data_IF_209962851546
#
_entry.id   IF_209962851546
#
_cell.length_a   1.000
_cell.length_b   1.000
_cell.length_c   1.000
_cell.angle_alpha   90.00
_cell.angle_beta   90.00
_cell.angle_gamma   90.00
#
_symmetry.space_group_name_H-M   'P 1'
#
loop_
_entity.id
_entity.type
_entity.pdbx_description
1 polymer ?
#
# COMPACT_ATOMS: atom_id res chain seq x y z
N UNK A 1 9.00 -36.34 4.48
CA UNK A 1 10.72 -36.79 4.05
C UNK A 1 11.31 -35.50 4.97
N UNK A 2 12.23 -35.91 5.69
CA UNK A 2 13.25 -35.25 6.48
C UNK A 2 14.13 -34.43 5.49
N UNK A 3 14.86 -33.49 5.55
CA UNK A 3 15.88 -32.99 4.49
C UNK A 3 16.52 -32.91 5.80
N UNK A 4 17.72 -33.44 5.44
CA UNK A 4 19.15 -33.47 6.21
C UNK A 4 19.80 -32.42 5.63
N UNK A 5 19.58 -31.41 6.96
CA UNK A 5 20.38 -30.23 7.07
C UNK A 5 21.93 -31.10 7.49
N UNK A 6 23.05 -29.75 6.79
CA UNK A 6 24.27 -30.43 6.62
C UNK A 6 25.34 -30.03 7.97
N UNK A 7 24.71 -31.30 9.11
CA UNK A 7 25.43 -30.80 10.79
C UNK A 7 25.71 -31.75 10.72
N UNK A 8 27.25 -32.23 11.89
CA UNK A 8 28.22 -32.69 11.65
C UNK A 8 27.76 -34.02 11.63
N UNK A 9 29.08 -35.03 10.86
CA UNK A 9 28.64 -36.15 10.43
C UNK A 9 29.24 -37.52 11.74
N UNK A 10 29.87 -36.51 12.99
CA UNK A 10 30.38 -37.43 13.65
C UNK A 10 29.27 -38.04 14.64
N UNK A 11 27.68 -37.59 14.86
CA UNK A 11 26.74 -38.08 15.92
C UNK A 11 25.97 -38.22 14.82
N UNK A 12 25.33 -39.50 14.41
CA UNK A 12 23.64 -39.92 13.49
C UNK A 12 22.92 -39.89 15.55
N UNK A 13 22.17 -38.83 15.27
CA UNK A 13 21.03 -39.29 16.41
C UNK A 13 19.98 -39.03 15.84
N UNK A 14 18.89 -40.10 16.16
CA UNK A 14 17.53 -39.74 15.71
C UNK A 14 17.06 -39.31 16.87
N UNK A 15 16.31 -38.65 16.27
CA UNK A 15 15.41 -37.50 17.28
C UNK A 15 13.86 -37.01 16.06
N UNK A 16 13.28 -37.74 17.46
CA UNK A 16 11.80 -37.36 16.81
C UNK A 16 11.25 -36.89 17.44
N UNK A 17 10.40 -35.48 16.78
CA UNK A 17 9.41 -34.65 17.26
C UNK A 17 8.11 -34.83 16.41
N UNK A 18 7.37 -34.35 17.36
CA UNK A 18 5.92 -33.93 16.65
C UNK A 18 5.69 -32.98 16.13
N UNK A 19 5.33 -33.25 14.74
CA UNK A 19 4.85 -32.15 13.88
C UNK A 19 4.61 -30.48 14.26
N UNK A 20 2.98 -31.21 14.98
CA UNK A 20 2.21 -30.55 15.70
C UNK A 20 2.34 -29.64 16.79
N UNK A 21 3.52 -29.97 17.68
CA UNK A 21 4.06 -29.51 18.70
C UNK A 21 5.07 -28.66 18.35
N UNK A 22 5.93 -29.02 17.24
CA UNK A 22 6.83 -28.23 17.05
C UNK A 22 6.20 -27.26 16.38
N UNK A 23 5.49 -26.77 15.54
CA UNK A 23 4.31 -26.21 14.67
C UNK A 23 4.22 -25.49 15.87
N UNK A 24 3.43 -25.87 17.15
CA UNK A 24 2.92 -24.87 17.99
C UNK A 24 3.69 -23.89 18.53
N UNK A 25 5.05 -24.71 19.07
CA UNK A 25 6.04 -24.09 19.90
C UNK A 25 6.90 -22.85 18.68
N UNK A 26 6.49 -23.01 17.54
CA UNK A 26 7.77 -22.00 16.27
C UNK A 26 6.52 -21.10 16.28
N UNK A 27 5.15 -21.42 16.47
CA UNK A 27 3.93 -20.34 16.06
C UNK A 27 3.92 -19.29 17.37
N UNK A 28 4.03 -20.06 18.67
CA UNK A 28 4.08 -19.22 19.79
C UNK A 28 4.83 -18.19 20.01
N UNK A 29 5.84 -18.40 19.71
CA UNK A 29 7.46 -17.55 20.06
C UNK A 29 7.17 -16.40 20.19
N UNK A 30 6.53 -15.88 18.97
CA UNK A 30 6.08 -14.33 19.05
C UNK A 30 4.66 -13.84 19.31
N UNK A 31 3.90 -14.55 19.26
CA UNK A 31 2.74 -14.52 19.46
C UNK A 31 2.01 -13.36 20.28
N UNK A 32 2.84 -13.23 21.81
CA UNK A 32 2.94 -11.96 22.70
C UNK A 32 3.08 -11.08 22.39
N UNK A 33 4.03 -10.93 21.47
CA UNK A 33 4.08 -9.49 20.71
C UNK A 33 3.80 -9.11 19.00
N UNK A 34 3.55 -10.25 18.47
CA UNK A 34 2.76 -10.20 17.22
C UNK A 34 1.80 -11.25 16.89
N UNK A 35 0.63 -10.66 17.47
CA UNK A 35 -0.36 -11.80 17.99
C UNK A 35 -0.96 -12.10 15.90
N UNK A 36 -0.99 -13.77 15.93
CA UNK A 36 -1.51 -14.17 14.63
C UNK A 36 -3.15 -14.27 14.46
N UNK A 37 -3.75 -13.94 15.40
CA UNK A 37 -5.21 -13.89 15.67
C UNK A 37 -5.43 -12.50 16.39
N UNK A 38 -6.70 -11.80 15.56
CA UNK A 38 -7.72 -11.27 16.46
C UNK A 38 -8.38 -11.73 17.75
N UNK A 39 -7.97 -10.53 18.43
CA UNK A 39 -8.38 -10.92 20.22
C UNK A 39 -9.86 -11.06 20.19
N UNK A 40 -10.77 -10.33 19.22
CA UNK A 40 -11.89 -10.57 19.05
C UNK A 40 -12.89 -11.31 18.09
N UNK A 41 -13.98 -11.46 18.22
CA UNK A 41 -14.73 -12.70 17.26
C UNK A 41 -14.77 -11.48 16.39
N UNK A 42 -14.54 -11.79 14.71
CA UNK A 42 -14.95 -11.16 13.85
C UNK A 42 -16.45 -11.49 13.47
N UNK A 43 -17.33 -10.69 13.28
CA UNK A 43 -18.48 -10.76 12.69
C UNK A 43 -18.31 -10.80 11.01
N UNK A 44 -18.64 -11.92 10.24
CA UNK A 44 -18.63 -12.16 9.20
C UNK A 44 -19.27 -10.58 8.28
N UNK A 45 -17.89 -10.55 7.13
CA UNK A 45 -18.57 -9.24 6.81
C UNK A 45 -19.10 -10.08 5.16
N UNK A 46 -20.56 -9.23 5.31
CA UNK A 46 -21.05 -9.30 3.73
C UNK A 46 -20.30 -9.05 2.79
N UNK A 47 -19.86 -9.68 1.91
CA UNK A 47 -19.55 -9.31 0.35
C UNK A 47 -20.11 -8.91 -0.87
N UNK A 48 -20.44 -7.51 -0.42
CA UNK A 48 -21.59 -7.22 -1.36
C UNK A 48 -20.41 -6.69 -2.76
N UNK A 49 -20.85 -7.07 -3.96
CA UNK A 49 -20.38 -7.25 -5.26
C UNK A 49 -20.92 -5.66 -5.78
N UNK A 50 -20.08 -4.83 -6.34
CA UNK A 50 -20.42 -3.82 -6.39
C UNK A 50 -20.85 -4.00 -7.78
N UNK A 51 -22.09 -3.80 -8.46
CA UNK A 51 -22.61 -3.10 -9.71
C UNK A 51 -22.59 -1.85 -10.54
N UNK A 52 -22.12 -1.35 -11.26
CA UNK A 52 -21.83 -0.13 -11.41
C UNK A 52 -22.96 -0.32 -12.30
N UNK A 53 -24.05 0.79 -12.25
CA UNK A 53 -24.95 1.59 -12.93
C UNK A 53 -24.71 1.52 -14.48
N UNK A 54 -23.35 2.18 -14.43
CA UNK A 54 -23.08 2.76 -15.48
C UNK A 54 -21.40 3.11 -15.82
N UNK A 55 -20.62 2.58 -16.98
CA UNK A 55 -19.10 2.98 -16.74
C UNK A 55 -19.01 4.31 -17.05
N UNK A 56 -18.52 5.00 -15.84
CA UNK A 56 -18.10 6.52 -15.75
C UNK A 56 -17.15 6.79 -16.77
N UNK A 57 -17.56 7.56 -17.67
CA UNK A 57 -16.30 8.48 -18.34
C UNK A 57 -15.74 9.60 -18.04
N UNK A 58 -14.28 9.94 -17.87
CA UNK A 58 -14.01 10.91 -17.93
C UNK A 58 -15.24 12.44 -18.51
N UNK A 59 -15.35 13.40 -17.70
CA UNK A 59 -15.45 14.62 -18.76
C UNK A 59 -14.34 15.57 -19.12
N UNK A 60 -13.10 15.45 -18.37
CA UNK A 60 -12.09 16.31 -19.08
C UNK A 60 -11.16 15.76 -19.59
N UNK A 61 -11.43 15.56 -21.42
CA UNK A 61 -10.54 14.17 -22.55
C UNK A 61 -9.59 14.94 -22.29
N UNK A 62 -8.58 14.35 -22.51
CA UNK A 62 -6.94 14.74 -22.90
C UNK A 62 -6.84 13.93 -23.68
N UNK A 63 -5.87 14.07 -25.17
CA UNK A 63 -5.54 13.18 -25.80
C UNK A 63 -4.04 11.90 -25.53
N UNK A 64 -3.49 12.64 -24.54
CA UNK A 64 -2.83 11.79 -23.88
C UNK A 64 -2.43 12.04 -22.17
N UNK A 65 -3.06 10.75 -21.37
CA UNK A 65 -3.22 11.65 -20.01
C UNK A 65 -2.04 11.30 -19.79
N UNK A 66 -1.38 12.35 -18.43
CA UNK A 66 -0.12 11.77 -17.94
C UNK A 66 -0.87 11.59 -16.24
N UNK A 67 0.38 10.61 -15.66
CA UNK A 67 0.14 9.70 -14.59
C UNK A 67 1.61 10.42 -13.47
N UNK A 68 0.99 10.70 -12.32
CA UNK A 68 2.41 11.04 -11.17
C UNK A 68 2.03 9.51 -10.82
N UNK A 69 3.62 9.49 -10.61
CA UNK A 69 4.21 8.31 -9.49
C UNK A 69 5.11 8.94 -8.56
N UNK A 70 4.65 9.07 -7.17
CA UNK A 70 5.65 9.56 -6.52
C UNK A 70 6.40 8.32 -5.70
N UNK A 71 7.83 8.50 -5.54
CA UNK A 71 8.06 7.59 -5.04
C UNK A 71 9.14 8.11 -3.54
N UNK A 72 8.83 7.30 -2.42
CA UNK A 72 9.66 7.80 -1.38
C UNK A 72 10.16 6.41 -0.64
N UNK A 73 11.18 6.23 0.36
CA UNK A 73 12.22 5.64 0.49
C UNK A 73 11.39 4.51 1.10
N UNK A 74 11.74 2.89 0.51
CA UNK A 74 11.06 2.00 0.49
C UNK A 74 9.89 1.54 -0.67
N UNK A 75 9.66 2.58 -1.91
CA UNK A 75 9.32 2.20 -3.00
C UNK A 75 10.23 1.20 -3.97
N UNK A 76 9.48 0.22 -4.65
CA UNK A 76 10.55 -0.55 -5.66
C UNK A 76 9.51 -0.68 -6.61
N UNK A 77 8.57 -0.48 -6.66
CA UNK A 77 7.40 -0.92 -7.97
C UNK A 77 7.36 0.78 -9.15
N UNK A 78 8.09 1.80 -8.93
CA UNK A 78 7.87 2.54 -9.77
C UNK A 78 8.16 2.56 -11.04
N UNK A 79 9.46 1.70 -11.50
CA UNK A 79 9.50 1.56 -12.98
C UNK A 79 9.06 0.55 -13.38
N UNK A 80 8.03 -0.55 -13.18
CA UNK A 80 7.15 -1.35 -13.38
C UNK A 80 5.67 -0.41 -13.57
N UNK A 81 5.42 -0.14 -12.71
CA UNK A 81 4.07 1.29 -12.43
C UNK A 81 4.00 1.80 -14.00
N UNK A 82 5.41 2.79 -14.48
CA UNK A 82 5.74 3.44 -15.22
C UNK A 82 5.98 2.74 -16.67
N UNK A 83 6.48 1.58 -16.82
CA UNK A 83 6.19 0.99 -18.29
C UNK A 83 4.63 0.40 -18.37
N UNK A 84 3.77 0.16 -17.68
CA UNK A 84 2.77 -0.05 -17.29
C UNK A 84 1.34 0.82 -18.17
N UNK A 85 1.68 1.78 -17.15
CA UNK A 85 1.10 3.20 -18.15
C UNK A 85 1.78 3.48 -19.01
N UNK A 86 2.54 3.82 -19.86
CA UNK A 86 3.44 3.94 -21.11
C UNK A 86 3.07 2.87 -21.88
N UNK A 87 2.55 1.64 -21.30
CA UNK A 87 2.19 0.41 -22.67
C UNK A 87 0.84 0.62 -22.96
N UNK A 88 0.23 1.83 -22.21
CA UNK A 88 -1.38 1.72 -22.14
C UNK A 88 -1.64 2.93 -22.54
N UNK A 89 0.01 4.00 -23.30
CA UNK A 89 -0.48 5.35 -23.84
C UNK A 89 -0.51 6.58 -23.39
N UNK A 90 -0.12 6.33 -21.94
CA UNK A 90 0.33 7.33 -21.14
C UNK A 90 1.61 7.87 -20.78
N UNK A 91 1.71 9.59 -20.45
CA UNK A 91 2.91 9.95 -20.11
C UNK A 91 2.92 10.08 -18.38
N UNK A 92 4.39 9.48 -17.80
CA UNK A 92 4.94 9.08 -16.54
C UNK A 92 5.54 10.56 -16.30
N UNK A 93 4.91 10.90 -14.72
CA UNK A 93 6.43 11.78 -14.57
C UNK A 93 6.49 11.11 -12.87
N UNK A 94 7.75 10.35 -12.57
CA UNK A 94 8.46 9.59 -11.76
C UNK A 94 9.05 10.86 -10.85
N UNK A 95 8.77 11.40 -9.73
CA UNK A 95 9.27 11.93 -8.65
C UNK A 95 9.97 11.36 -7.39
N UNK A 96 11.25 11.70 -6.87
CA UNK A 96 11.32 10.79 -5.58
C UNK A 96 10.98 12.39 -4.65
N UNK A 97 10.80 11.63 -3.34
CA UNK A 97 10.82 12.63 -2.09
C UNK A 97 11.58 12.79 -1.48
N UNK A 98 12.48 13.44 -1.31
CA UNK A 98 13.78 13.99 -0.85
C UNK A 98 13.60 14.05 1.05
N UNK A 99 14.18 13.40 1.70
CA UNK A 99 13.79 13.17 3.33
C UNK A 99 15.22 14.05 3.93
N UNK A 100 16.36 14.21 3.47
CA UNK A 100 17.55 14.66 4.42
C UNK A 100 17.81 16.11 4.91
N UNK A 101 16.53 16.65 5.05
CA UNK A 101 16.43 18.18 5.26
C UNK A 101 15.58 18.80 5.42
N UNK A 102 15.00 19.67 6.03
CA UNK A 102 13.59 21.18 6.11
C UNK A 102 13.97 21.49 4.60
N UNK A 103 14.65 21.91 4.12
CA UNK A 103 14.68 22.27 2.46
C UNK A 103 14.59 21.48 1.17
N UNK A 104 14.79 19.92 1.54
CA UNK A 104 14.74 19.41 0.69
C UNK A 104 13.27 18.44 0.71
N UNK A 105 12.86 18.48 1.90
CA UNK A 105 11.20 18.15 2.00
C UNK A 105 10.34 18.78 1.61
N UNK A 106 10.74 20.52 1.67
CA UNK A 106 9.94 21.32 1.28
C UNK A 106 9.90 21.21 -0.37
N UNK A 107 11.16 21.79 -0.78
CA UNK A 107 11.31 21.10 -2.40
C UNK A 107 10.49 20.19 -2.80
N UNK A 108 10.32 19.03 -2.06
CA UNK A 108 9.61 18.10 -2.55
C UNK A 108 8.30 18.13 -2.43
N UNK A 109 8.08 18.51 -1.56
CA UNK A 109 6.41 19.27 -1.49
C UNK A 109 5.92 19.61 -2.74
N UNK A 110 6.84 20.85 -3.14
CA UNK A 110 6.40 22.03 -3.84
C UNK A 110 7.15 20.87 -5.69
N UNK A 111 7.48 20.24 -5.35
CA UNK A 111 7.23 19.30 -7.18
C UNK A 111 6.68 18.59 -7.09
N UNK A 112 5.69 18.06 -5.76
CA UNK A 112 4.68 17.06 -6.43
C UNK A 112 3.75 17.51 -6.12
N UNK A 113 3.29 18.74 -5.34
CA UNK A 113 2.29 19.65 -6.08
C UNK A 113 1.83 19.88 -7.02
N UNK A 114 3.15 20.05 -8.04
CA UNK A 114 2.88 20.23 -9.42
C UNK A 114 2.75 19.45 -10.10
N UNK A 115 3.57 18.14 -9.94
CA UNK A 115 3.54 17.12 -10.47
C UNK A 115 2.08 16.79 -10.31
N UNK A 116 1.09 16.78 -9.79
CA UNK A 116 -0.53 16.65 -9.40
C UNK A 116 -1.28 17.35 -10.02
N UNK A 117 -0.90 18.87 -10.30
CA UNK A 117 -1.51 19.58 -11.00
C UNK A 117 -1.21 19.82 -12.40
N UNK A 118 -0.40 18.74 -12.89
CA UNK A 118 -0.50 18.28 -14.48
C UNK A 118 -0.56 17.27 -14.79
N UNK A 119 -0.80 16.14 -14.00
CA UNK A 119 -1.45 14.78 -13.82
C UNK A 119 -2.85 14.74 -13.83
N UNK A 120 -3.83 13.69 -14.52
CA UNK A 120 -4.73 13.05 -14.49
C UNK A 120 -4.96 12.05 -13.55
N UNK A 121 -3.85 11.44 -13.38
CA UNK A 121 -4.01 10.22 -12.60
C UNK A 121 -2.87 10.16 -11.71
N UNK A 122 -2.90 9.96 -10.13
CA UNK A 122 -1.93 9.67 -9.44
C UNK A 122 -1.52 8.08 -9.58
N UNK A 123 -0.66 7.82 -9.20
CA UNK A 123 -0.58 5.61 -9.07
C UNK A 123 0.42 6.05 -7.65
N UNK A 124 0.11 5.53 -6.63
CA UNK A 124 0.71 4.98 -5.69
C UNK A 124 1.16 3.76 -5.73
N UNK A 125 2.67 3.28 -5.81
CA UNK A 125 3.15 2.09 -5.82
C UNK A 125 3.52 1.17 -5.13
N UNK A 126 4.07 -0.20 -5.16
CA UNK A 126 3.68 -1.22 -4.17
C UNK A 126 5.44 -1.10 -3.51
N UNK A 127 5.89 -1.69 -2.43
CA UNK A 127 7.12 -1.22 -1.61
C UNK A 127 6.55 -1.48 -0.49
N UNK A 128 7.50 -0.98 0.55
CA UNK A 128 7.76 -1.30 2.10
C UNK A 128 7.95 0.57 2.41
N UNK A 129 7.21 0.97 1.83
CA UNK A 129 7.58 2.83 1.90
C UNK A 129 6.88 2.68 3.89
N UNK A 130 8.08 2.95 4.81
CA UNK A 130 8.33 2.91 6.33
C UNK A 130 7.84 1.61 7.13
N UNK A 131 7.58 0.13 6.60
CA UNK A 131 6.98 -0.93 6.92
C UNK A 131 6.14 -1.61 6.53
N UNK A 132 5.88 -2.39 6.78
CA UNK A 132 4.64 -3.27 6.32
C UNK A 132 3.82 -3.87 7.26
N UNK A 133 4.49 -3.51 8.83
CA UNK A 133 3.25 -4.25 9.46
C UNK A 133 1.92 -3.28 9.17
N UNK A 134 0.76 -2.96 10.05
CA UNK A 134 -0.43 -3.01 10.01
C UNK A 134 -0.35 -1.43 10.28
N UNK A 135 0.38 -1.35 11.63
CA UNK A 135 0.61 0.56 12.20
C UNK A 135 2.23 1.21 10.84
N UNK A 136 2.62 0.24 10.45
CA UNK A 136 3.79 1.05 9.85
C UNK A 136 3.76 1.66 8.36
N UNK A 137 2.49 0.32 8.07
CA UNK A 137 2.79 0.22 6.32
C UNK A 137 2.27 1.63 5.70
N UNK A 138 3.13 1.97 4.84
CA UNK A 138 2.51 3.23 4.08
C UNK A 138 2.61 4.49 4.90
N UNK A 139 3.46 4.86 5.60
CA UNK A 139 3.74 5.71 6.98
C UNK A 139 4.32 7.07 6.12
N UNK A 140 5.20 6.92 5.32
CA UNK A 140 5.35 7.97 4.48
C UNK A 140 4.25 8.81 3.29
N UNK A 141 4.19 7.67 2.85
CA UNK A 141 2.97 8.24 1.98
C UNK A 141 1.61 9.33 2.89
N UNK A 142 1.13 8.37 3.57
CA UNK A 142 0.38 9.12 4.58
C UNK A 142 0.57 10.33 5.57
N UNK A 143 2.05 10.53 5.67
CA UNK A 143 2.67 11.66 6.40
C UNK A 143 2.45 12.89 5.49
N UNK A 144 3.29 12.48 4.31
CA UNK A 144 3.51 13.32 2.88
C UNK A 144 2.38 14.12 2.62
N UNK A 145 1.33 13.09 2.06
CA UNK A 145 0.14 13.33 1.59
C UNK A 145 -0.93 14.01 2.31
N UNK A 146 -0.96 14.25 3.56
CA UNK A 146 -1.35 14.99 4.87
C UNK A 146 -0.94 16.43 4.47
N UNK A 147 0.11 16.95 4.34
CA UNK A 147 0.74 18.17 3.95
C UNK A 147 -0.47 18.86 3.06
N UNK A 148 -0.67 20.24 3.65
CA UNK A 148 -1.93 21.10 3.01
C UNK A 148 -2.08 21.19 1.70
N UNK A 149 -0.64 21.57 0.70
CA UNK A 149 -0.21 21.81 -0.52
C UNK A 149 -0.89 20.38 -1.42
N UNK A 150 -0.48 19.29 -0.62
CA UNK A 150 -0.67 18.07 -1.47
C UNK A 150 -1.97 17.58 -1.61
N UNK A 151 -2.39 17.25 -0.22
CA UNK A 151 -3.89 17.30 -0.28
C UNK A 151 -4.72 17.86 -1.08
N UNK A 152 -4.76 19.40 -0.79
CA UNK A 152 -5.71 20.21 -1.93
C UNK A 152 -5.24 19.80 -3.16
N UNK A 153 -3.98 19.68 -4.09
CA UNK A 153 -3.76 19.14 -4.79
C UNK A 153 -4.45 17.88 -5.38
N UNK A 154 -4.44 17.22 -4.28
CA UNK A 154 -5.12 15.36 -4.79
C UNK A 154 -6.52 15.79 -4.78
N UNK A 155 -6.96 16.47 -3.96
CA UNK A 155 -8.59 16.95 -4.00
C UNK A 155 -9.03 17.51 -5.14
N UNK A 156 -8.26 18.56 -5.60
CA UNK A 156 -8.76 19.05 -6.83
C UNK A 156 -8.09 18.09 -7.90
N UNK A 157 -7.42 17.10 -8.41
CA UNK A 157 -7.61 16.13 -9.09
C UNK A 157 -8.33 15.29 -8.97
N UNK A 158 -9.15 15.19 -8.05
CA UNK A 158 -10.29 14.18 -8.02
C UNK A 158 -11.80 14.62 -8.28
N UNK A 159 -11.90 15.55 -7.19
CA UNK A 159 -12.84 16.46 -7.65
C UNK A 159 -13.41 17.23 -8.20
N UNK A 160 -12.51 17.85 -8.90
CA UNK A 160 -12.79 19.10 -9.78
C UNK A 160 -12.00 18.88 -11.37
N UNK A 161 -11.22 17.83 -11.66
CA UNK A 161 -10.39 17.29 -12.60
C UNK A 161 -10.90 16.34 -13.28
N UNK A 162 -12.04 15.30 -12.46
CA UNK A 162 -12.11 13.92 -12.85
C UNK A 162 -11.16 13.16 -13.15
N UNK A 163 -10.39 13.01 -11.93
CA UNK A 163 -9.02 12.52 -12.04
C UNK A 163 -9.21 11.61 -11.44
N UNK A 164 -8.02 10.34 -11.75
CA UNK A 164 -8.41 9.09 -10.80
C UNK A 164 -6.82 9.02 -10.10
N UNK A 165 -7.16 8.28 -8.87
CA UNK A 165 -6.53 7.42 -8.19
C UNK A 165 -6.30 6.22 -7.80
N UNK A 166 -5.18 5.81 -8.23
CA UNK A 166 -4.59 3.92 -8.04
C UNK A 166 -3.81 3.35 -7.15
N UNK A 167 -3.80 2.72 -6.19
CA UNK A 167 -2.75 2.05 -5.23
C UNK A 167 -2.96 0.72 -5.17
N UNK A 168 -1.22 -0.21 -5.63
CA UNK A 168 -1.03 -0.93 -5.20
C UNK A 168 -0.33 -1.49 -3.98
N UNK A 169 -0.59 -2.52 -3.52
CA UNK A 169 0.01 -3.41 -2.65
C UNK A 169 0.36 -2.07 -1.50
N UNK A 170 1.21 -1.85 -1.18
CA UNK A 170 1.50 -0.44 0.03
C UNK A 170 0.80 0.56 -0.37
N UNK A 171 0.49 0.78 -1.95
CA UNK A 171 0.31 2.17 -2.45
C UNK A 171 -1.65 1.98 -2.10
N UNK A 172 -2.38 0.57 -1.85
CA UNK A 172 -3.31 0.69 -1.61
C UNK A 172 -3.37 0.94 0.02
N UNK A 173 -2.77 0.19 1.01
CA UNK A 173 -2.08 0.51 2.52
C UNK A 173 -2.54 2.07 2.87
N UNK A 174 -1.68 3.13 1.35
CA UNK A 174 -1.38 4.54 1.81
C UNK A 174 -3.18 4.85 1.47
N UNK A 175 -3.51 4.22 0.26
CA UNK A 175 -5.30 4.97 0.00
C UNK A 175 -6.54 4.68 1.41
N UNK A 176 -5.97 3.58 1.62
CA UNK A 176 -6.89 3.43 3.00
C UNK A 176 -6.75 4.28 4.11
N UNK A 177 -5.09 4.35 4.17
CA UNK A 177 -4.76 5.43 5.70
C UNK A 177 -5.04 6.89 5.20
N UNK A 178 -5.21 6.74 4.54
CA UNK A 178 -5.34 8.31 3.70
C UNK A 178 -6.48 8.77 3.74
N UNK A 179 -7.89 7.55 3.76
CA UNK A 179 -9.16 8.00 3.82
C UNK A 179 -9.66 8.18 2.32
N UNK A 180 -9.47 7.81 1.29
CA UNK A 180 -9.22 8.03 -0.02
C UNK A 180 -10.26 7.20 -0.62
N UNK A 181 -10.34 5.39 -0.18
CA UNK A 181 -11.02 4.74 -0.68
C UNK A 181 -12.48 4.39 0.56
N UNK A 182 -12.15 4.65 1.82
CA UNK A 182 -13.03 4.86 2.16
C UNK A 182 -14.17 6.13 1.95
N UNK A 183 -13.29 7.09 2.65
CA UNK A 183 -14.14 8.35 1.35
C UNK A 183 -14.18 8.97 1.40
N UNK A 184 -13.38 8.87 -0.29
CA UNK A 184 -12.90 9.98 -1.18
C UNK A 184 -12.56 11.23 -0.90
N UNK A 185 -11.61 11.07 0.48
CA UNK A 185 -10.99 12.65 0.79
C UNK A 185 -9.74 12.23 1.32
N UNK A 186 -9.10 12.70 1.60
CA UNK A 186 -8.15 12.98 2.55
C UNK A 186 -8.47 13.51 4.27
N UNK A 187 -8.33 12.38 5.00
CA UNK A 187 -8.98 12.46 6.38
C UNK A 187 -8.17 11.99 7.37
N UNK A 188 -7.87 12.78 8.45
CA UNK A 188 -7.76 11.65 9.51
C UNK A 188 -8.18 10.20 9.71
N UNK A 189 -7.38 9.62 10.37
CA UNK A 189 -8.14 8.33 11.25
C UNK A 189 -8.71 8.47 12.14
N UNK A 190 -9.82 7.83 12.42
CA UNK A 190 -10.61 7.77 13.65
C UNK A 190 -10.25 6.05 14.38
N UNK A 191 -10.59 5.57 15.45
CA UNK A 191 -10.67 4.64 15.99
C UNK A 191 -11.41 3.38 15.41
N UNK A 192 -12.87 3.84 14.53
CA UNK A 192 -13.48 3.23 13.72
C UNK A 192 -13.11 3.20 12.19
N UNK A 193 -12.63 3.81 11.78
CA UNK A 193 -12.10 4.10 10.56
C UNK A 193 -11.58 2.54 10.27
N UNK A 194 -12.34 2.22 8.82
CA UNK A 194 -11.39 1.28 8.64
C UNK A 194 -10.03 1.17 8.19
N UNK A 195 -9.51 -0.01 8.26
CA UNK A 195 -8.59 -0.48 8.12
C UNK A 195 -7.81 -2.15 7.54
N UNK A 196 -6.37 -1.82 7.62
CA UNK A 196 -6.17 -3.61 6.58
C UNK A 196 -5.35 -3.93 7.76
N UNK A 197 -5.65 -5.55 8.27
CA UNK A 197 -4.95 -6.24 8.80
C UNK A 197 -4.82 -7.27 8.57
N UNK A 198 -4.54 -8.14 9.06
CA UNK A 198 -4.15 -9.82 8.71
C UNK A 198 -5.43 -10.07 8.79
N UNK A 199 -5.35 -11.21 7.31
CA UNK A 199 -6.58 -11.97 7.15
C UNK A 199 -6.78 -13.16 7.71
N UNK A 200 -7.81 -13.62 8.14
CA UNK A 200 -8.68 -15.12 8.93
C UNK A 200 -8.41 -16.24 7.62
N UNK A 201 -8.44 -16.23 6.91
CA UNK A 201 -8.93 -17.19 5.47
C UNK A 201 -7.20 -18.24 6.18
N UNK A 202 -6.27 -18.18 6.56
CA UNK A 202 -5.30 -18.67 7.16
C UNK A 202 -4.60 -19.47 5.96
N UNK A 203 -5.04 -18.92 4.76
CA UNK A 203 -3.55 -19.33 3.52
C UNK A 203 -3.68 -18.27 2.55
N UNK A 204 -2.68 -18.19 1.37
CA UNK A 204 -2.12 -17.18 0.41
C UNK A 204 -3.30 -17.74 -0.73
N UNK A 205 -4.49 -16.49 -0.96
CA UNK A 205 -5.22 -16.77 -2.11
C UNK A 205 -4.47 -16.06 -3.22
N UNK A 206 -4.13 -16.65 -4.68
CA UNK A 206 -3.59 -16.17 -5.77
C UNK A 206 -5.06 -16.63 -6.44
N UNK A 207 -5.36 -15.81 -7.44
CA UNK A 207 -6.33 -15.42 -8.42
C UNK A 207 -5.83 -14.83 -9.90
#
# INVERSE_FOLDING_TARGET
RVSRGLGDVYKRQEVAINAEEALSVWADTLEGVFPTKASKETTPVESKLYEAPSVHVCKNKVAKPTVFIPVFPGTNCEYDSAKAFERAGADTIVKVFKNLDAESIRESVDEFEKAINQAQIIMFPGGFSAGDEPDGSAKFFATAFRNAKMKEAVEKLLNERDGLALGICNGFQALIKLGLVPYGEICGQKADSPTLTFNTIGRHISK
#
